data_IF_847336875443
#
_entry.id   IF_847336875443
#
_cell.length_a   1.000
_cell.length_b   1.000
_cell.length_c   1.000
_cell.angle_alpha   90.00
_cell.angle_beta   90.00
_cell.angle_gamma   90.00
#
_symmetry.space_group_name_H-M   'P 1'
#
loop_
_entity.id
_entity.type
_entity.pdbx_description
1 polymer ?
#
# COMPACT_ATOMS: atom_id res chain seq x y z
N UNK A 1 8.24 -8.98 12.21
CA UNK A 1 9.26 -7.78 12.80
C UNK A 1 8.38 -6.67 12.46
N UNK A 2 7.28 -6.41 12.32
CA UNK A 2 6.95 -4.90 12.62
C UNK A 2 6.94 -4.46 13.47
N UNK A 3 6.96 -4.81 14.66
CA UNK A 3 6.85 -4.22 15.80
C UNK A 3 8.39 -3.93 16.40
N UNK A 4 9.30 -4.36 15.95
CA UNK A 4 11.01 -3.84 16.36
C UNK A 4 11.30 -2.81 15.55
N UNK A 5 10.54 -2.54 13.96
CA UNK A 5 10.86 -1.55 13.18
C UNK A 5 10.59 -0.17 13.99
N UNK A 6 9.00 -0.26 14.28
CA UNK A 6 8.27 0.86 15.29
C UNK A 6 9.10 1.04 16.23
N UNK A 7 9.40 0.35 17.19
CA UNK A 7 10.24 0.34 18.35
C UNK A 7 11.55 1.24 17.75
N UNK A 8 12.16 0.90 16.64
CA UNK A 8 13.04 1.97 16.08
C UNK A 8 13.04 3.43 15.58
N UNK A 9 11.86 3.33 15.13
CA UNK A 9 11.12 4.39 14.43
C UNK A 9 10.94 5.55 15.74
N UNK A 10 10.12 4.59 16.85
CA UNK A 10 10.02 5.54 18.15
C UNK A 10 11.30 6.09 18.52
N UNK A 11 12.24 5.51 18.58
CA UNK A 11 13.54 5.67 18.97
C UNK A 11 14.74 7.05 18.28
N UNK A 12 13.79 7.73 16.80
CA UNK A 12 14.22 8.06 15.94
C UNK A 12 15.67 7.35 14.94
N UNK A 13 15.45 6.08 15.06
CA UNK A 13 16.47 5.38 14.66
C UNK A 13 15.91 4.83 13.80
N UNK A 14 15.83 5.78 12.26
CA UNK A 14 15.55 5.27 10.91
C UNK A 14 16.54 4.33 10.48
N UNK A 15 17.80 4.53 9.71
CA UNK A 15 18.52 3.52 9.53
C UNK A 15 18.60 2.22 10.17
N UNK A 16 19.03 1.80 11.30
CA UNK A 16 18.10 0.48 11.75
C UNK A 16 16.86 0.50 11.89
N UNK A 17 15.73 0.90 11.66
CA UNK A 17 14.41 0.36 11.33
C UNK A 17 14.45 0.06 9.77
N UNK A 18 14.98 0.86 8.81
CA UNK A 18 15.31 0.35 7.50
C UNK A 18 15.81 -0.98 7.38
N UNK A 19 16.88 -1.41 8.04
CA UNK A 19 17.63 -2.44 8.11
C UNK A 19 16.61 -4.02 8.73
N UNK A 20 15.89 -3.65 9.31
CA UNK A 20 14.63 -4.63 9.52
C UNK A 20 13.58 -4.92 9.01
N UNK A 21 13.26 -3.87 7.82
CA UNK A 21 11.90 -3.83 6.96
C UNK A 21 12.39 -4.53 5.63
N UNK A 22 13.67 -4.17 5.09
CA UNK A 22 14.41 -4.50 4.26
C UNK A 22 14.43 -6.11 3.72
N UNK A 23 14.84 -6.83 4.77
CA UNK A 23 14.82 -8.30 4.74
C UNK A 23 13.14 -8.71 4.76
N UNK A 24 12.09 -7.71 5.51
CA UNK A 24 10.93 -7.88 5.20
C UNK A 24 9.91 -8.08 4.09
N UNK A 25 10.31 -7.10 3.32
CA UNK A 25 9.61 -6.95 2.33
C UNK A 25 9.97 -7.92 1.27
N UNK A 26 11.03 -8.68 1.07
CA UNK A 26 11.23 -9.72 0.27
C UNK A 26 10.84 -11.40 0.90
N UNK A 27 10.90 -10.77 2.09
CA UNK A 27 9.85 -12.48 2.74
C UNK A 27 8.40 -12.59 2.94
N UNK A 28 7.60 -11.39 3.00
CA UNK A 28 6.13 -11.11 2.92
C UNK A 28 5.81 -9.91 2.63
N UNK A 29 5.07 -9.39 1.83
CA UNK A 29 4.89 -7.71 1.26
C UNK A 29 3.68 -7.62 2.15
N UNK A 30 3.52 -6.81 3.01
CA UNK A 30 2.52 -6.19 3.79
C UNK A 30 2.79 -4.82 3.82
N UNK A 31 1.32 -4.20 3.17
CA UNK A 31 1.28 -2.75 2.87
C UNK A 31 1.50 -1.96 4.28
N UNK A 32 1.86 -2.41 5.67
CA UNK A 32 1.87 -1.47 7.06
C UNK A 32 3.63 -1.34 6.70
N UNK A 33 4.20 -2.72 6.52
CA UNK A 33 5.93 -2.62 6.49
C UNK A 33 6.63 -1.94 5.35
N UNK A 34 5.60 -2.11 4.25
CA UNK A 34 6.30 -1.31 3.15
C UNK A 34 6.03 0.17 2.92
N UNK A 35 4.89 1.03 3.56
CA UNK A 35 4.78 2.10 4.08
C UNK A 35 5.83 2.51 5.04
N UNK A 36 6.01 1.67 6.11
CA UNK A 36 6.72 2.00 7.16
C UNK A 36 8.29 2.07 6.39
N UNK A 37 8.99 1.10 5.64
CA UNK A 37 9.43 1.42 5.04
C UNK A 37 10.14 3.07 3.85
N UNK A 38 8.68 3.36 3.41
CA UNK A 38 8.79 5.13 2.62
C UNK A 38 9.20 5.68 3.82
N UNK A 39 8.43 5.54 4.77
CA UNK A 39 8.53 6.69 6.10
C UNK A 39 9.92 6.66 6.07
N UNK A 40 10.95 5.95 6.70
CA UNK A 40 12.04 5.54 6.98
C UNK A 40 13.17 6.40 6.21
N UNK A 41 12.88 5.74 4.75
CA UNK A 41 13.26 6.20 3.87
C UNK A 41 13.23 7.85 3.51
N UNK A 42 12.16 8.28 3.82
CA UNK A 42 11.62 9.59 3.27
C UNK A 42 12.23 10.36 4.49
N UNK A 43 12.54 9.94 5.95
CA UNK A 43 12.92 10.45 7.57
C UNK A 43 14.35 10.84 6.87
N UNK A 44 15.13 9.95 6.56
CA UNK A 44 16.39 9.93 6.06
C UNK A 44 16.43 10.35 4.29
N UNK A 45 15.79 10.93 3.70
CA UNK A 45 16.11 11.68 2.39
C UNK A 45 16.51 10.57 1.35
N UNK A 46 16.14 9.16 1.48
CA UNK A 46 17.07 8.17 0.89
C UNK A 46 15.81 8.37 -0.65
N UNK A 47 15.68 9.01 -1.51
CA UNK A 47 14.88 9.09 -2.88
C UNK A 47 14.98 7.23 -3.39
N UNK A 48 16.14 7.09 -3.22
CA UNK A 48 16.45 5.61 -4.13
C UNK A 48 14.94 4.70 -3.42
N UNK A 49 15.57 4.11 -2.20
CA UNK A 49 14.24 3.64 -0.91
C UNK A 49 13.21 3.88 -1.23
N UNK A 50 12.70 5.17 -0.93
CA UNK A 50 11.46 5.39 -1.38
C UNK A 50 10.99 5.06 -2.67
N UNK A 51 11.79 5.03 -3.87
CA UNK A 51 10.89 4.34 -4.80
C UNK A 51 10.91 2.66 -4.41
N UNK A 52 12.02 2.22 -4.41
CA UNK A 52 11.96 0.48 -4.02
C UNK A 52 10.81 0.56 -3.20
N UNK A 53 10.24 1.28 -1.81
CA UNK A 53 9.36 0.34 -1.10
C UNK A 53 8.09 0.76 -1.73
N UNK A 54 8.13 1.80 -2.39
CA UNK A 54 6.82 1.99 -3.64
C UNK A 54 6.59 0.86 -4.37
N UNK A 55 7.53 0.53 -4.98
CA UNK A 55 7.54 -0.75 -5.79
C UNK A 55 7.14 -2.30 -5.19
N UNK A 56 7.34 -2.28 -3.73
CA UNK A 56 6.98 -3.19 -2.96
C UNK A 56 5.24 -3.33 -3.06
N UNK A 57 4.89 -1.84 -2.51
CA UNK A 57 3.58 -2.07 -1.91
C UNK A 57 2.97 -2.23 -3.31
N UNK A 58 3.30 -1.52 -4.56
CA UNK A 58 2.49 -2.29 -5.84
C UNK A 58 2.86 -3.26 -6.64
N UNK A 59 3.63 -4.43 -5.86
CA UNK A 59 3.62 -5.68 -5.93
C UNK A 59 2.88 -6.61 -5.37
N UNK A 60 2.47 -5.90 -4.15
CA UNK A 60 0.99 -7.23 -2.88
C UNK A 60 0.04 -6.77 -3.89
N UNK A 61 -0.42 -8.04 -3.87
CA UNK A 61 -1.68 -8.87 -5.53
C UNK A 61 -3.11 -7.91 -4.83
N UNK A 62 -3.82 -6.94 -5.57
CA UNK A 62 -4.85 -7.50 -5.19
C UNK A 62 -5.72 -7.71 -4.89
N UNK A 63 -6.42 -7.67 -3.48
CA UNK A 63 -7.50 -8.34 -2.75
C UNK A 63 -8.59 -8.57 -3.82
N UNK A 64 -9.26 -9.63 -4.67
CA UNK A 64 -10.24 -9.95 -5.12
C UNK A 64 -11.95 -9.85 -4.45
N UNK A 65 -12.22 -8.08 -5.18
CA UNK A 65 -13.68 -8.01 -4.32
C UNK A 65 -14.73 -8.92 -4.55
N UNK A 66 -15.43 -10.30 -3.54
CA UNK A 66 -16.21 -11.13 -4.40
C UNK A 66 -17.36 -10.41 -3.73
N UNK A 67 -18.01 -9.82 -2.75
CA UNK A 67 -18.20 -9.53 -2.67
C UNK A 67 -19.30 -8.02 -3.43
N UNK A 68 -18.88 -7.78 -4.48
CA UNK A 68 -19.86 -7.41 -5.48
C UNK A 68 -20.25 -8.34 -6.92
N UNK A 69 -19.93 -9.44 -6.55
CA UNK A 69 -20.44 -10.47 -7.34
C UNK A 69 -22.31 -11.38 -7.20
N UNK A 70 -22.33 -10.85 -5.97
CA UNK A 70 -23.90 -11.17 -5.64
C UNK A 70 -24.78 -10.05 -5.81
N UNK A 71 -24.65 -9.00 -7.00
CA UNK A 71 -25.50 -7.95 -7.75
C UNK A 71 -26.06 -8.71 -8.57
N UNK A 72 -27.83 -8.80 -7.76
CA UNK A 72 -28.95 -9.49 -8.43
C UNK A 72 -29.46 -8.57 -8.97
N UNK A 73 -30.14 -8.64 -10.46
CA UNK A 73 -31.20 -8.00 -11.49
C UNK A 73 -32.69 -8.47 -11.13
N UNK A 74 -32.92 -9.28 -10.38
CA UNK A 74 -33.94 -10.36 -9.63
C UNK A 74 -34.98 -9.05 -8.54
N UNK A 75 -35.99 -9.08 -8.88
CA UNK A 75 -37.21 -8.61 -8.20
C UNK A 75 -37.40 -9.06 -7.30
N UNK A 76 -37.53 -10.28 -6.68
CA UNK A 76 -37.88 -11.15 -5.77
C UNK A 76 -36.79 -10.76 -4.18
N UNK A 77 -38.12 -10.38 -3.43
CA UNK A 77 -37.56 -9.18 -2.37
C UNK A 77 -37.18 -10.56 -1.35
N UNK A 78 -37.23 -11.82 -1.38
CA UNK A 78 -35.96 -12.68 -0.61
C UNK A 78 -34.51 -12.46 -1.24
N UNK A 79 -35.03 -12.91 -2.41
CA UNK A 79 -33.12 -12.76 -2.87
C UNK A 79 -32.58 -11.40 -2.29
N UNK A 80 -33.34 -10.30 -2.56
CA UNK A 80 -32.57 -8.93 -2.29
C UNK A 80 -32.02 -8.83 -0.78
N UNK A 81 -32.97 -9.93 -0.15
CA UNK A 81 -32.53 -9.64 1.24
C UNK A 81 -31.37 -10.57 1.50
N UNK A 82 -31.40 -11.46 1.40
CA UNK A 82 -30.11 -12.56 1.13
C UNK A 82 -28.84 -11.98 0.41
N UNK A 83 -28.89 -11.01 -0.52
CA UNK A 83 -28.03 -10.79 -1.49
C UNK A 83 -27.40 -9.14 0.07
N UNK A 84 -28.41 -8.26 0.52
CA UNK A 84 -28.05 -7.77 2.06
C UNK A 84 -27.76 -8.20 3.24
N UNK A 85 -27.97 -9.51 3.01
CA UNK A 85 -27.35 -10.01 4.30
C UNK A 85 -25.63 -10.29 4.07
N UNK A 86 -25.54 -10.83 2.61
CA UNK A 86 -24.09 -11.29 2.58
C UNK A 86 -23.40 -9.59 2.69
N UNK A 87 -23.75 -8.55 2.15
CA UNK A 87 -22.88 -7.32 2.13
C UNK A 87 -22.69 -6.95 2.94
N UNK A 88 -23.25 -7.12 4.40
CA UNK A 88 -23.01 -7.07 5.43
C UNK A 88 -22.46 -8.00 6.80
N UNK A 89 -22.14 -8.82 5.68
CA UNK A 89 -21.80 -9.96 6.48
C UNK A 89 -19.80 -9.92 7.21
N UNK A 90 -19.41 -10.40 8.37
CA UNK A 90 -18.25 -10.03 8.94
C UNK A 90 -16.85 -9.71 7.62
N UNK A 91 -17.04 -11.56 6.88
CA UNK A 91 -16.31 -11.55 6.01
C UNK A 91 -16.34 -10.64 5.05
N UNK A 92 -17.01 -9.70 4.37
CA UNK A 92 -17.47 -8.93 2.86
C UNK A 92 -17.05 -7.50 4.00
N UNK A 93 -17.58 -7.83 4.95
CA UNK A 93 -16.85 -5.92 5.53
C UNK A 93 -15.36 -6.37 6.14
N UNK A 94 -14.67 -7.41 6.03
CA UNK A 94 -13.13 -7.45 6.49
C UNK A 94 -12.66 -7.26 4.67
N UNK A 95 -13.05 -8.03 3.72
CA UNK A 95 -12.60 -7.72 2.94
C UNK A 95 -12.40 -5.98 2.15
N UNK A 96 -14.16 -5.21 2.49
CA UNK A 96 -13.46 -4.28 2.19
C UNK A 96 -12.81 -2.91 2.70
N UNK A 97 -13.07 -3.67 4.34
CA UNK A 97 -11.64 -2.66 5.02
C UNK A 97 -10.15 -2.95 4.70
N UNK A 98 -10.01 -4.53 4.53
CA UNK A 98 -9.32 -4.67 3.94
C UNK A 98 -8.64 -3.77 2.65
N UNK A 99 -9.36 -4.09 1.77
CA UNK A 99 -8.90 -2.82 0.63
C UNK A 99 -8.90 -1.49 0.62
N UNK A 100 -10.01 -0.90 1.09
CA UNK A 100 -9.91 0.36 2.14
C UNK A 100 -8.41 1.03 2.65
N UNK A 101 -7.83 0.05 3.40
CA UNK A 101 -6.55 -0.22 4.23
C UNK A 101 -5.23 0.04 3.02
N UNK A 102 -5.65 -0.89 2.19
CA UNK A 102 -4.74 -1.13 0.80
C UNK A 102 -4.52 0.26 0.51
N UNK A 103 -5.58 0.97 -0.08
CA UNK A 103 -5.71 2.22 -0.79
C UNK A 103 -5.33 3.39 -0.17
N UNK A 104 -5.78 3.57 1.09
CA UNK A 104 -5.32 4.97 1.61
C UNK A 104 -3.55 4.65 1.84
N UNK A 105 -3.11 3.11 2.12
CA UNK A 105 -1.75 3.05 2.26
C UNK A 105 -1.00 3.60 1.21
N UNK A 106 -1.32 2.80 0.06
CA UNK A 106 -0.72 3.63 -1.25
C UNK A 106 -0.96 4.81 -1.31
N UNK A 107 -1.77 5.76 -1.48
CA UNK A 107 -2.00 7.35 -1.49
C UNK A 107 -1.32 7.77 -0.87
N UNK A 108 -1.38 7.57 0.81
CA UNK A 108 -0.22 8.05 1.72
C UNK A 108 1.34 7.65 1.07
N UNK A 109 1.13 6.51 1.10
CA UNK A 109 2.93 6.65 0.11
C UNK A 109 3.15 7.09 -1.23
N UNK A 110 2.34 8.07 -2.10
CA UNK A 110 2.13 8.24 -3.44
C UNK A 110 2.22 10.36 -2.51
N UNK A 111 1.40 10.50 -1.73
CA UNK A 111 1.61 11.91 -1.50
C UNK A 111 2.78 12.28 -0.60
N UNK A 112 3.74 11.06 0.00
CA UNK A 112 5.15 11.39 0.70
C UNK A 112 6.13 11.20 -0.45
N UNK A 113 5.76 10.79 -1.42
CA UNK A 113 6.89 10.34 -2.61
C UNK A 113 6.80 11.26 -3.90
N UNK A 114 5.60 12.19 -3.91
CA UNK A 114 5.36 13.30 -5.00
C UNK A 114 6.45 14.10 -4.93
N UNK A 115 6.37 14.80 -3.78
CA UNK A 115 7.13 16.16 -3.92
C UNK A 115 8.85 15.76 -3.94
N UNK A 116 9.21 14.58 -3.57
CA UNK A 116 10.13 14.13 -3.78
C UNK A 116 11.14 13.61 -4.93
N UNK A 117 9.75 13.28 -6.06
CA UNK A 117 10.12 12.60 -7.40
C UNK A 117 10.36 13.89 -8.39
N UNK A 118 9.98 15.20 -8.23
CA UNK A 118 9.58 16.52 -8.93
C UNK A 118 9.08 17.44 -8.06
N UNK A 119 9.82 18.68 -8.32
CA UNK A 119 9.26 19.92 -7.99
C UNK A 119 8.06 20.28 -8.70
N UNK A 120 7.86 20.01 -10.13
CA UNK A 120 6.80 20.08 -11.08
C UNK A 120 6.92 18.92 -11.89
N UNK A 121 5.27 18.76 -12.39
CA UNK A 121 5.33 17.38 -13.19
C UNK A 121 5.91 17.16 -14.26
N UNK A 122 6.35 18.09 -14.94
CA UNK A 122 7.69 18.00 -16.19
C UNK A 122 9.10 17.16 -15.54
N UNK A 123 9.11 17.38 -14.70
CA UNK A 123 10.90 16.70 -13.88
C UNK A 123 10.61 15.39 -13.67
N UNK A 124 8.81 14.70 -13.23
CA UNK A 124 9.01 13.81 -13.03
C UNK A 124 8.87 12.81 -13.85
N UNK A 125 8.69 13.35 -15.49
CA UNK A 125 9.13 12.79 -16.58
C UNK A 125 10.07 12.33 -17.18
N UNK A 126 10.84 12.84 -17.34
CA UNK A 126 12.48 12.62 -17.27
C UNK A 126 12.76 11.30 -16.47
N UNK A 127 12.24 11.00 -15.49
CA UNK A 127 12.64 9.82 -14.57
C UNK A 127 12.67 8.63 -15.46
N UNK A 128 11.54 8.24 -16.22
CA UNK A 128 11.24 7.15 -16.45
C UNK A 128 11.79 6.80 -17.82
N UNK A 129 12.21 8.31 -18.52
CA UNK A 129 12.45 8.02 -19.91
C UNK A 129 14.09 7.60 -19.93
N UNK A 130 15.11 7.78 -18.82
CA UNK A 130 16.68 8.28 -19.20
C UNK A 130 17.11 6.83 -18.76
N UNK A 131 16.31 5.72 -18.46
CA UNK A 131 16.75 4.20 -18.20
C UNK A 131 16.53 3.63 -19.49
N UNK A 132 15.95 3.72 -20.72
CA UNK A 132 15.49 3.30 -21.47
C UNK A 132 15.73 3.76 -22.88
N UNK A 133 17.08 4.19 -23.27
CA UNK A 133 18.29 4.60 -24.68
C UNK A 133 19.06 3.69 -24.29
N UNK A 134 19.26 2.58 -25.27
CA UNK A 134 20.94 2.27 -25.58
C UNK A 134 21.71 3.09 -26.67
#
# INVERSE_FOLDING_TARGET
MNNIGLAYIKMKRYEDALSIFEPCTEAKLDFNIGLNFIVCAHALNHKGKMKIGFQYLLEIPPEVDDCGKYATQSDDSMEKLVVEAIKHDPLCMWEKENRERAQKTILTATNIISPCIASSFADGYTWYNVDTLP
#
